data_IF_284235526119
#
_entry.id   IF_284235526119
#
_cell.length_a   1.000
_cell.length_b   1.000
_cell.length_c   1.000
_cell.angle_alpha   90.00
_cell.angle_beta   90.00
_cell.angle_gamma   90.00
#
_symmetry.space_group_name_H-M   'P 1'
#
loop_
_entity.id
_entity.type
_entity.pdbx_description
1 polymer ?
#
# COMPACT_ATOMS: atom_id res chain seq x y z
N UNK A 1 1.42 24.00 2.38
CA UNK A 1 0.42 23.56 3.44
C UNK A 1 0.88 22.17 4.03
N UNK A 2 0.47 21.41 2.73
CA UNK A 2 0.05 19.88 3.17
C UNK A 2 1.60 19.21 2.78
N UNK A 3 2.83 19.49 2.07
CA UNK A 3 3.80 19.51 1.99
C UNK A 3 4.71 19.62 3.16
N UNK A 4 4.36 20.66 4.30
CA UNK A 4 5.18 20.71 5.57
C UNK A 4 4.96 19.92 6.06
N UNK A 5 3.26 19.48 6.06
CA UNK A 5 3.13 18.56 7.07
C UNK A 5 3.28 16.91 6.74
N UNK A 6 3.95 16.73 5.34
CA UNK A 6 4.30 15.36 5.32
C UNK A 6 5.65 15.35 5.23
N UNK A 7 6.43 16.50 5.23
CA UNK A 7 7.82 16.26 6.01
C UNK A 7 8.05 16.47 7.11
N UNK A 8 7.11 16.72 7.84
CA UNK A 8 6.78 17.28 9.46
C UNK A 8 6.88 15.58 10.11
N UNK A 9 5.98 14.83 8.95
CA UNK A 9 5.71 13.29 9.01
C UNK A 9 6.83 12.30 9.58
N UNK A 10 7.56 12.81 7.85
CA UNK A 10 8.70 11.90 7.76
C UNK A 10 9.52 12.22 8.57
N UNK A 11 10.03 13.22 9.34
CA UNK A 11 11.07 13.74 10.24
C UNK A 11 10.77 13.34 11.47
N UNK A 12 9.33 13.12 11.68
CA UNK A 12 9.14 12.59 13.18
C UNK A 12 9.16 11.02 12.98
N UNK A 13 9.15 10.87 11.82
CA UNK A 13 9.17 8.65 11.90
C UNK A 13 10.68 8.86 11.77
N UNK A 14 11.62 9.42 11.23
CA UNK A 14 12.71 9.05 11.02
C UNK A 14 13.44 9.48 12.59
N UNK A 15 12.97 10.22 13.29
CA UNK A 15 13.46 10.64 15.20
C UNK A 15 12.91 9.50 15.88
N UNK A 16 11.80 8.27 15.30
CA UNK A 16 11.19 7.41 16.46
C UNK A 16 10.36 8.20 17.03
N UNK A 17 9.79 9.37 16.79
CA UNK A 17 8.76 10.04 17.69
C UNK A 17 7.26 9.74 16.87
N UNK A 18 7.10 8.20 17.29
CA UNK A 18 5.71 8.02 16.35
C UNK A 18 4.76 8.43 16.72
N UNK A 19 4.20 8.79 18.25
CA UNK A 19 3.42 8.81 18.27
C UNK A 19 2.84 10.87 17.55
N UNK A 20 3.93 11.58 17.57
CA UNK A 20 4.04 12.36 16.90
C UNK A 20 3.78 12.34 15.02
N UNK A 21 4.25 11.35 14.94
CA UNK A 21 3.59 11.41 13.47
C UNK A 21 2.53 10.85 13.00
N UNK A 22 2.26 10.10 14.26
CA UNK A 22 0.59 9.93 13.96
C UNK A 22 -0.29 10.32 14.37
N UNK A 23 -0.37 11.58 15.38
CA UNK A 23 -0.80 12.65 15.29
C UNK A 23 -0.86 13.52 14.11
N UNK A 24 0.08 13.62 13.56
CA UNK A 24 -0.06 14.61 11.93
C UNK A 24 -0.42 13.73 10.83
N UNK A 25 -0.35 12.28 10.73
CA UNK A 25 -1.20 11.50 9.76
C UNK A 25 -2.68 11.72 10.05
N UNK A 26 -3.09 11.77 11.59
CA UNK A 26 -4.48 11.68 11.40
C UNK A 26 -5.05 13.06 11.72
N UNK A 27 -4.44 14.31 11.56
CA UNK A 27 -4.75 15.93 11.29
C UNK A 27 -4.70 15.68 9.64
N UNK A 28 -3.67 15.39 8.58
CA UNK A 28 -3.90 14.93 7.37
C UNK A 28 -5.48 14.95 7.09
N UNK A 29 -5.76 13.34 7.82
CA UNK A 29 -7.06 12.59 7.37
C UNK A 29 -8.07 13.54 8.04
N UNK A 30 -8.29 14.29 9.09
CA UNK A 30 -9.10 15.76 9.27
C UNK A 30 -9.87 16.58 8.57
N UNK A 31 -8.35 16.76 7.45
CA UNK A 31 -8.38 17.83 6.65
C UNK A 31 -9.11 17.08 5.09
N UNK A 32 -8.67 16.49 4.97
CA UNK A 32 -9.14 15.34 3.32
C UNK A 32 -9.27 14.10 3.80
N UNK A 33 -10.77 13.68 4.39
CA UNK A 33 -11.04 12.91 4.69
C UNK A 33 -10.61 11.74 3.59
N UNK A 34 -10.14 10.35 4.06
CA UNK A 34 -10.13 9.28 3.11
C UNK A 34 -8.65 9.22 2.16
N UNK A 35 -7.57 10.54 2.35
CA UNK A 35 -6.18 10.31 1.84
C UNK A 35 -6.02 9.19 1.92
N UNK A 36 -5.45 8.48 0.81
CA UNK A 36 -5.12 7.04 0.79
C UNK A 36 -3.52 7.14 0.97
N UNK A 37 -2.94 8.19 0.75
CA UNK A 37 -1.71 8.50 1.38
C UNK A 37 -1.06 8.62 2.56
N UNK A 38 -2.36 9.20 3.54
CA UNK A 38 -1.75 9.62 5.31
C UNK A 38 -2.36 7.71 5.66
N UNK A 39 -3.52 7.36 5.25
CA UNK A 39 -3.91 6.01 5.69
C UNK A 39 -3.16 5.07 5.54
N UNK A 40 -2.07 5.01 4.34
CA UNK A 40 -1.08 4.33 4.49
C UNK A 40 -0.04 4.22 5.56
N UNK A 41 0.43 5.48 5.88
CA UNK A 41 1.21 6.15 6.83
C UNK A 41 0.67 5.66 7.96
N UNK A 42 -0.49 6.03 8.18
CA UNK A 42 -1.19 5.71 9.82
C UNK A 42 -1.24 4.32 10.03
N UNK A 43 -1.43 3.38 8.70
CA UNK A 43 -1.42 2.06 9.13
C UNK A 43 0.20 1.58 9.68
N UNK A 44 0.79 2.17 8.34
CA UNK A 44 2.59 1.46 9.12
C UNK A 44 3.65 2.39 10.72
N UNK A 45 2.03 3.48 10.87
CA UNK A 45 2.48 4.07 12.29
C UNK A 45 2.06 3.03 13.57
N UNK A 46 0.74 2.49 13.42
CA UNK A 46 -0.20 1.75 14.13
C UNK A 46 0.91 0.51 14.05
N UNK A 47 1.09 -0.26 12.78
CA UNK A 47 2.08 -2.10 12.73
C UNK A 47 3.18 -1.71 13.67
N UNK A 48 3.69 -0.45 13.48
CA UNK A 48 5.18 -0.05 14.58
C UNK A 48 5.11 0.30 16.23
N UNK A 49 3.57 0.59 16.28
CA UNK A 49 3.48 0.45 17.92
C UNK A 49 2.61 -0.62 17.97
N UNK A 50 2.96 -1.82 17.61
CA UNK A 50 2.02 -3.08 17.76
C UNK A 50 0.61 -3.17 17.59
N UNK A 51 -0.18 -1.77 17.36
CA UNK A 51 -1.57 -1.98 17.03
C UNK A 51 -1.42 -2.57 15.55
N UNK A 52 -1.94 -4.22 15.51
CA UNK A 52 -1.26 -4.63 13.86
C UNK A 52 -3.04 -4.56 13.64
N UNK A 53 -4.17 -4.77 14.54
CA UNK A 53 -5.36 -4.99 13.85
C UNK A 53 -6.07 -3.92 13.09
N UNK A 54 -5.63 -2.63 13.91
CA UNK A 54 -5.99 -1.44 13.43
C UNK A 54 -5.23 -0.95 12.03
N UNK A 55 -3.84 -1.16 12.09
CA UNK A 55 -2.83 -1.21 10.99
C UNK A 55 -3.99 -2.03 9.76
N UNK A 56 -4.53 -3.11 9.93
CA UNK A 56 -4.95 -3.88 9.00
C UNK A 56 -6.08 -2.71 8.57
N UNK A 57 -6.92 -2.90 9.30
CA UNK A 57 -7.63 -1.88 8.90
C UNK A 57 -7.51 -0.50 8.08
N UNK A 58 -6.31 0.37 8.46
CA UNK A 58 -5.89 1.51 7.81
C UNK A 58 -5.84 0.67 6.37
N UNK A 59 -4.86 0.02 6.18
CA UNK A 59 -4.33 -1.03 4.73
C UNK A 59 -5.56 -1.13 4.28
N UNK A 60 -6.53 -2.16 4.37
CA UNK A 60 -7.96 -2.38 4.05
C UNK A 60 -8.43 -1.01 3.69
N UNK A 61 -8.78 0.44 4.18
CA UNK A 61 -9.67 1.42 3.82
C UNK A 61 -8.66 2.57 2.71
N UNK A 62 -7.31 2.11 2.45
CA UNK A 62 -6.72 2.69 1.90
C UNK A 62 -6.39 1.75 0.14
N UNK A 63 -6.81 0.59 0.05
CA UNK A 63 -7.10 -0.38 -0.75
C UNK A 63 -8.53 -0.40 -1.54
N UNK A 64 -8.19 0.54 -2.66
CA UNK A 64 -9.56 0.81 -3.46
C UNK A 64 -10.49 -0.19 -4.50
N UNK A 65 -9.80 -1.87 -4.09
CA UNK A 65 -10.14 -2.50 -4.70
C UNK A 65 -10.96 -3.17 -3.53
N UNK A 66 -10.77 -3.55 -2.33
CA UNK A 66 -11.55 -3.90 -0.76
C UNK A 66 -12.52 -3.02 -0.53
N UNK A 67 -12.98 -1.87 -1.20
CA UNK A 67 -13.64 -0.87 -0.66
C UNK A 67 -15.67 -1.81 -0.84
N UNK A 68 -15.78 -2.57 -0.58
CA UNK A 68 -16.86 -3.35 0.31
C UNK A 68 -17.66 -2.85 1.68
N UNK A 69 -16.90 -2.05 2.14
CA UNK A 69 -17.25 -1.22 3.12
C UNK A 69 -18.73 -0.92 3.27
N UNK A 70 -19.74 -0.73 3.80
CA UNK A 70 -21.08 -0.86 3.38
C UNK A 70 -20.89 0.48 3.64
N UNK A 71 -22.49 1.12 2.78
CA UNK A 71 -22.66 2.30 2.01
C UNK A 71 -23.29 3.20 3.53
N UNK A 72 -22.41 3.97 3.64
CA UNK A 72 -22.91 4.55 5.38
C UNK A 72 -21.69 5.71 5.15
N UNK A 73 -21.12 6.24 4.16
CA UNK A 73 -20.64 7.31 3.29
C UNK A 73 -19.83 6.92 2.33
N UNK A 74 -20.59 7.19 1.28
CA UNK A 74 -21.08 8.21 0.20
C UNK A 74 -19.33 8.89 -0.29
N UNK A 75 -19.03 8.22 -1.62
CA UNK A 75 -18.27 8.79 -2.62
C UNK A 75 -16.17 8.16 -2.51
N UNK A 76 -15.91 7.74 -3.68
CA UNK A 76 -14.79 7.62 -3.60
C UNK A 76 -13.69 8.65 -3.32
N UNK A 77 -13.28 8.73 -2.64
CA UNK A 77 -13.05 10.68 -2.31
C UNK A 77 -11.90 11.14 -3.09
N UNK A 78 -12.02 12.59 -3.26
CA UNK A 78 -11.21 12.94 -4.76
C UNK A 78 -10.14 12.58 -5.16
N UNK A 79 -9.96 11.80 -6.26
CA UNK A 79 -8.39 11.04 -6.80
C UNK A 79 -7.91 12.00 -6.86
N UNK A 80 -8.33 13.46 -7.12
CA UNK A 80 -7.33 14.56 -7.21
C UNK A 80 -6.53 15.19 -5.80
N UNK A 81 -7.24 15.16 -4.61
CA UNK A 81 -7.32 15.43 -2.90
C UNK A 81 -5.47 14.20 -3.24
N UNK A 82 -5.75 12.94 -3.15
CA UNK A 82 -5.06 11.95 -2.95
C UNK A 82 -3.47 11.97 -3.63
N UNK A 83 -3.92 12.47 -4.95
CA UNK A 83 -2.29 12.78 -6.32
C UNK A 83 -1.77 13.96 -5.26
N UNK A 84 -2.67 14.96 -5.10
CA UNK A 84 -1.78 15.93 -4.42
C UNK A 84 -1.01 15.69 -3.13
N UNK A 85 -1.39 14.73 -1.91
CA UNK A 85 -0.74 14.14 -1.14
C UNK A 85 0.32 13.38 -1.37
N UNK A 86 0.51 12.34 -2.67
CA UNK A 86 1.10 11.24 -3.09
C UNK A 86 2.11 12.56 -3.34
N UNK A 87 2.24 13.37 -4.44
CA UNK A 87 3.18 14.58 -4.88
C UNK A 87 3.91 14.84 -3.73
N UNK A 88 3.27 15.62 -2.58
CA UNK A 88 3.45 16.09 -1.40
C UNK A 88 4.33 15.16 -1.09
N UNK A 89 4.00 13.34 -0.49
CA UNK A 89 4.69 12.97 -0.02
C UNK A 89 6.00 12.11 -0.73
N UNK A 90 5.64 12.48 -1.67
CA UNK A 90 7.12 11.60 -3.11
C UNK A 90 7.73 12.78 -4.04
N UNK A 91 7.59 13.86 -3.21
CA UNK A 91 8.41 15.23 -4.01
C UNK A 91 9.89 14.83 -3.53
N UNK A 92 10.71 14.87 -4.59
CA UNK A 92 12.73 15.29 -4.73
C UNK A 92 12.62 15.69 -3.69
N UNK A 93 13.69 14.86 -2.63
CA UNK A 93 14.17 15.04 -1.31
C UNK A 93 12.95 15.31 -0.07
N UNK A 94 12.26 14.56 -0.12
CA UNK A 94 11.31 14.59 0.89
C UNK A 94 11.43 13.69 1.93
N UNK A 95 11.25 13.68 3.29
CA UNK A 95 11.66 12.80 4.22
C UNK A 95 10.79 11.79 4.28
N UNK A 96 10.30 11.58 3.52
CA UNK A 96 9.37 10.63 4.38
C UNK A 96 9.94 8.99 3.28
N UNK A 97 11.22 9.34 2.48
CA UNK A 97 11.86 8.05 1.38
C UNK A 97 11.97 7.24 2.09
N UNK A 98 12.49 7.35 3.64
CA UNK A 98 12.61 5.91 4.61
C UNK A 98 11.39 5.26 5.14
N UNK A 99 10.48 5.70 4.89
CA UNK A 99 8.94 5.50 5.56
C UNK A 99 8.26 5.04 4.00
N UNK A 100 8.41 5.51 3.22
CA UNK A 100 8.19 4.87 2.02
C UNK A 100 8.48 3.30 1.33
N UNK A 101 9.94 3.29 1.69
CA UNK A 101 10.96 2.18 1.41
C UNK A 101 10.42 1.09 2.92
N UNK A 102 9.90 1.68 4.00
CA UNK A 102 9.57 0.64 5.04
C UNK A 102 8.02 -0.08 4.75
N UNK A 103 7.38 1.36 4.13
CA UNK A 103 5.99 0.77 3.59
C UNK A 103 5.83 -0.17 2.72
N UNK A 104 6.63 -0.32 1.89
CA UNK A 104 6.94 -1.26 0.61
C UNK A 104 7.22 -2.74 1.22
N UNK A 105 8.19 -2.38 2.01
CA UNK A 105 8.87 -3.90 2.54
C UNK A 105 7.42 -4.57 3.29
N UNK A 106 7.10 -3.81 3.96
CA UNK A 106 5.60 -4.10 4.92
C UNK A 106 4.54 -5.23 4.07
N UNK A 107 4.32 -4.23 2.23
CA UNK A 107 3.58 -4.80 1.95
C UNK A 107 4.20 -5.90 1.07
N UNK A 108 4.97 -6.27 1.18
CA UNK A 108 5.36 -6.97 0.62
C UNK A 108 5.45 -8.80 1.21
N UNK A 109 6.04 -8.12 2.70
CA UNK A 109 5.24 -9.12 3.87
C UNK A 109 3.75 -9.39 3.65
N UNK A 110 3.13 -8.76 3.97
CA UNK A 110 1.56 -9.08 3.58
C UNK A 110 0.83 -9.38 2.23
N UNK A 111 1.85 -9.90 1.29
CA UNK A 111 1.41 -10.27 0.10
C UNK A 111 0.96 -9.57 -0.69
N UNK A 112 1.11 -8.22 -0.69
CA UNK A 112 0.58 -6.63 -1.51
C UNK A 112 1.42 -6.67 -2.42
N UNK A 113 1.94 -7.42 -3.66
CA UNK A 113 3.01 -6.94 -4.37
C UNK A 113 2.96 -5.61 -4.86
N UNK A 114 1.43 -5.26 -5.73
CA UNK A 114 1.27 -3.58 -6.16
C UNK A 114 1.35 -2.75 -5.37
N UNK A 115 0.97 -3.08 -4.00
CA UNK A 115 0.82 -2.08 -3.13
C UNK A 115 2.35 -1.52 -2.83
N UNK A 116 3.40 -2.67 -2.64
CA UNK A 116 4.84 -2.95 -2.31
C UNK A 116 5.49 -2.28 -3.48
N UNK A 117 5.29 -2.46 -4.87
CA UNK A 117 5.56 -1.79 -5.65
C UNK A 117 5.45 -0.47 -5.82
N UNK A 118 4.58 0.39 -5.52
CA UNK A 118 3.84 1.77 -5.53
C UNK A 118 4.57 2.33 -4.86
N UNK A 119 4.69 1.94 -3.17
CA UNK A 119 5.42 2.59 -2.13
C UNK A 119 6.75 2.55 -2.56
N UNK A 120 7.48 1.27 -3.00
CA UNK A 120 9.14 1.58 -3.08
C UNK A 120 8.95 2.55 -4.32
N UNK A 121 8.41 2.89 -5.54
CA UNK A 121 8.08 3.95 -6.64
C UNK A 121 8.37 5.16 -6.27
N UNK A 122 7.37 5.36 -5.09
CA UNK A 122 7.25 6.64 -3.71
C UNK A 122 8.51 7.06 -3.10
N UNK A 123 9.47 5.85 -2.80
CA UNK A 123 10.50 6.05 -2.09
C UNK A 123 11.71 6.29 -3.20
N UNK A 124 11.52 5.74 -4.24
CA UNK A 124 12.50 6.38 -5.45
C UNK A 124 12.48 7.96 -5.87
N UNK A 125 11.21 7.83 -6.46
CA UNK A 125 11.30 9.81 -6.35
C UNK A 125 10.80 10.59 -5.73
N UNK A 126 11.12 10.41 -4.14
CA UNK A 126 11.84 11.11 -2.93
C UNK A 126 13.18 11.23 -3.07
N UNK A 127 13.62 10.12 -3.00
CA UNK A 127 15.11 9.84 -3.09
C UNK A 127 15.75 8.59 -4.51
N UNK A 128 16.12 9.35 -5.44
CA UNK A 128 16.61 8.58 -6.54
C UNK A 128 17.26 7.91 -7.18
N UNK A 129 18.43 7.92 -5.17
CA UNK A 129 19.71 7.23 -5.33
C UNK A 129 19.65 5.97 -4.39
N UNK A 130 18.67 6.12 -3.52
CA UNK A 130 17.91 5.16 -2.65
C UNK A 130 18.06 3.89 -2.87
N UNK A 131 19.68 3.06 -3.78
CA UNK A 131 19.83 1.60 -3.12
C UNK A 131 18.79 0.51 -2.92
N UNK A 132 19.12 0.54 -1.78
CA UNK A 132 18.01 -0.48 -0.82
C UNK A 132 16.31 -0.58 -1.67
N UNK A 133 15.93 0.63 -2.12
CA UNK A 133 14.68 0.81 -2.91
C UNK A 133 14.62 -0.07 -4.43
N UNK A 134 15.95 0.30 -5.10
CA UNK A 134 16.10 -0.20 -6.08
C UNK A 134 16.58 -1.59 -6.45
N UNK A 135 17.29 -2.38 -5.04
CA UNK A 135 16.81 -4.09 -4.97
C UNK A 135 16.02 -4.26 -4.73
N UNK A 136 15.09 -3.98 -3.71
CA UNK A 136 13.94 -4.05 -3.23
C UNK A 136 12.77 -4.03 -4.38
N UNK A 137 12.59 -3.05 -5.50
CA UNK A 137 12.11 -3.03 -6.36
C UNK A 137 12.04 -4.62 -7.41
N UNK A 138 13.63 -4.29 -7.45
CA UNK A 138 14.14 -5.43 -8.59
C UNK A 138 13.85 -7.17 -8.10
N UNK A 139 14.00 -7.37 -6.76
CA UNK A 139 13.36 -8.23 -5.90
C UNK A 139 11.85 -8.54 -6.57
N UNK A 140 11.30 -7.75 -5.75
CA UNK A 140 9.70 -8.16 -5.83
C UNK A 140 9.35 -8.02 -7.37
N UNK A 141 9.44 -7.50 -8.06
CA UNK A 141 9.28 -7.39 -9.69
C UNK A 141 9.46 -9.06 -10.03
N UNK A 142 10.52 -9.49 -10.16
CA UNK A 142 10.92 -10.64 -10.14
C UNK A 142 10.07 -11.88 -9.68
N UNK A 143 9.57 -11.78 -7.91
CA UNK A 143 8.81 -12.38 -7.24
C UNK A 143 7.06 -12.48 -8.14
N UNK A 144 6.39 -11.18 -8.31
CA UNK A 144 5.69 -10.76 -8.79
C UNK A 144 5.48 -11.71 -10.26
N UNK A 145 5.94 -11.43 -11.07
CA UNK A 145 6.15 -12.27 -12.38
C UNK A 145 5.86 -13.34 -12.37
N UNK A 146 7.14 -14.34 -11.57
CA UNK A 146 6.38 -15.39 -10.88
C UNK A 146 5.28 -16.11 -10.50
N UNK A 147 4.40 -15.12 -9.93
CA UNK A 147 3.48 -15.75 -9.26
C UNK A 147 2.28 -15.41 -10.11
N UNK A 148 2.07 -14.22 -11.10
CA UNK A 148 1.60 -14.25 -12.18
C UNK A 148 1.11 -14.82 -12.98
N UNK A 149 2.67 -15.75 -13.63
CA UNK A 149 2.73 -16.64 -14.42
C UNK A 149 2.29 -17.74 -13.83
N UNK A 150 2.13 -17.99 -12.79
CA UNK A 150 1.33 -18.94 -11.64
C UNK A 150 0.02 -19.43 -11.83
N UNK A 151 -0.84 -17.94 -11.61
CA UNK A 151 -1.98 -17.71 -11.25
C UNK A 151 -2.51 -17.95 -12.56
N UNK A 152 -1.90 -17.33 -13.45
CA UNK A 152 -2.55 -17.73 -15.09
C UNK A 152 -2.78 -18.88 -15.62
N UNK A 153 -1.52 -19.48 -15.23
CA UNK A 153 -1.80 -21.11 -15.33
C UNK A 153 -2.59 -22.60 -14.94
N UNK A 154 -2.77 -21.59 -13.99
CA UNK A 154 -3.89 -22.40 -12.32
C UNK A 154 -5.04 -22.23 -13.45
N UNK A 155 -5.44 -20.93 -13.47
CA UNK A 155 -6.56 -20.55 -14.49
C UNK A 155 -7.05 -20.81 -15.74
N UNK A 156 -5.62 -20.94 -16.24
CA UNK A 156 -5.81 -22.03 -17.89
C UNK A 156 -5.81 -23.91 -17.34
N UNK A 157 -5.97 -24.16 -16.14
CA UNK A 157 -5.40 -25.68 -16.30
C UNK A 157 -7.13 -26.04 -17.02
N UNK A 158 -7.31 -26.34 -18.06
CA UNK A 158 -8.60 -26.74 -18.90
C UNK A 158 -9.46 -27.80 -17.80
N UNK A 159 -10.83 -27.06 -17.92
CA UNK A 159 -11.79 -28.13 -17.74
C UNK A 159 -11.89 -29.70 -17.90
N UNK A 160 -11.07 -30.30 -18.06
CA UNK A 160 -11.23 -31.80 -17.87
C UNK A 160 -11.78 -32.44 -17.57
N UNK A 161 -13.06 -33.15 -18.30
CA UNK A 161 -13.50 -34.35 -17.97
C UNK A 161 -14.45 -34.95 -16.45
N UNK A 162 -15.31 -34.06 -16.87
CA UNK A 162 -17.01 -34.71 -15.78
C UNK A 162 -17.79 -35.13 -17.11
N UNK A 163 -17.82 -36.46 -17.90
CA UNK A 163 -18.77 -37.64 -18.35
C UNK A 163 -18.59 -38.49 -17.95
N UNK A 164 -18.50 -39.31 -16.91
CA UNK A 164 -18.71 -40.36 -16.11
C UNK A 164 -19.65 -41.32 -17.42
N UNK A 165 -19.22 -42.51 -17.67
CA UNK A 165 -19.57 -43.53 -18.19
C UNK A 165 -20.25 -44.13 -17.02
N UNK A 166 -21.62 -44.62 -17.52
CA UNK A 166 -22.74 -45.23 -17.03
C UNK A 166 -23.27 -46.14 -18.03
N UNK A 167 -23.08 -47.21 -18.06
CA UNK A 167 -23.64 -48.32 -18.60
C UNK A 167 -25.44 -48.71 -18.27
N UNK A 168 -25.83 -48.66 -19.00
CA UNK A 168 -27.30 -49.94 -19.10
C UNK A 168 -27.86 -49.91 -20.54
N UNK A 169 -28.41 -51.44 -20.99
CA UNK A 169 -28.73 -52.68 -21.00
C UNK A 169 -30.03 -52.21 -21.25
N UNK A 170 -30.67 -51.94 -22.35
CA UNK A 170 -31.49 -53.30 -23.19
C UNK A 170 -31.90 -53.41 -24.63
#
# INVERSE_FOLDING_TARGET
MIEALFDLLGTFYQSGELAQAEWIARSILQAIPDDIVSLQFLGLLLYRTARRSEAMQAFNAADIDTSAAPPAAAVPPDLRASAQCLRAASGHGSALAGAWYDLGLLFFRLGRYGQALAALQAALAARPDYQAAKTAVARIAGFSAHREAHSKRQHLAPAGTHTTAKRASK
#
